data_IF_687943758582
#
_entry.id   IF_687943758582
#
_cell.length_a   1.000
_cell.length_b   1.000
_cell.length_c   1.000
_cell.angle_alpha   90.00
_cell.angle_beta   90.00
_cell.angle_gamma   90.00
#
_symmetry.space_group_name_H-M   'P 1'
#
loop_
_entity.id
_entity.type
_entity.pdbx_description
1 polymer ?
#
# COMPACT_ATOMS: atom_id res chain seq x y z
N UNK A 1 15.73 12.95 -11.49
CA UNK A 1 15.32 12.41 -10.69
C UNK A 1 14.19 11.59 -10.83
N UNK A 2 14.27 9.83 -10.16
CA UNK A 2 13.54 9.35 -11.14
C UNK A 2 12.01 9.15 -9.91
N UNK A 3 11.10 9.62 -10.83
CA UNK A 3 9.39 10.12 -10.35
C UNK A 3 9.37 8.45 -10.17
N UNK A 4 8.26 8.79 -8.79
CA UNK A 4 7.53 7.38 -9.10
C UNK A 4 6.34 7.22 -9.20
N UNK A 5 5.88 6.69 -10.09
CA UNK A 5 4.01 6.94 -10.51
C UNK A 5 3.17 5.74 -9.99
N UNK A 6 3.64 4.56 -9.72
CA UNK A 6 2.45 3.78 -9.54
C UNK A 6 3.59 2.97 -7.83
N UNK A 7 2.66 2.31 -7.11
CA UNK A 7 3.29 1.26 -5.82
C UNK A 7 2.28 0.21 -5.80
N UNK A 8 3.25 -1.00 -6.27
CA UNK A 8 2.01 -2.15 -6.13
C UNK A 8 3.17 -3.25 -5.11
N UNK A 9 2.33 -3.63 -3.64
CA UNK A 9 2.18 -4.14 -3.09
C UNK A 9 1.92 -5.70 -2.46
N UNK A 10 2.25 -6.48 -1.47
CA UNK A 10 1.27 -7.35 -1.31
C UNK A 10 1.08 -6.84 0.30
N UNK A 11 -0.44 -7.42 0.59
CA UNK A 11 -1.39 -6.99 1.68
C UNK A 11 -0.35 -7.59 2.37
N UNK A 12 -0.10 -9.22 2.60
CA UNK A 12 0.39 -10.14 3.69
C UNK A 12 1.86 -10.21 3.20
N UNK A 13 2.78 -9.75 4.13
CA UNK A 13 4.39 -9.38 4.35
C UNK A 13 4.70 -10.04 5.54
N UNK A 14 5.40 -10.76 5.92
CA UNK A 14 6.00 -11.00 6.75
C UNK A 14 6.83 -9.82 7.94
N UNK A 15 6.80 -9.40 9.23
CA UNK A 15 6.89 -8.81 9.80
C UNK A 15 5.78 -7.10 9.50
N UNK A 16 5.32 -6.94 8.43
CA UNK A 16 4.06 -5.71 8.23
C UNK A 16 3.03 -6.01 7.38
N UNK A 17 1.77 -5.43 6.98
CA UNK A 17 1.02 -5.39 6.33
C UNK A 17 1.21 -4.22 4.96
N UNK A 18 0.69 -4.85 3.99
CA UNK A 18 0.39 -3.21 2.77
C UNK A 18 -0.08 -2.38 3.39
N UNK A 19 -0.73 -2.28 4.25
CA UNK A 19 -1.73 -1.31 5.02
C UNK A 19 -0.58 -0.54 5.66
N UNK A 20 0.15 -1.29 6.14
CA UNK A 20 1.10 -0.34 7.12
C UNK A 20 2.22 0.46 6.41
N UNK A 21 2.64 -0.20 5.33
CA UNK A 21 3.39 0.73 3.99
C UNK A 21 2.62 1.45 3.33
N UNK A 22 0.92 1.46 3.44
CA UNK A 22 0.29 2.26 2.64
C UNK A 22 0.30 3.86 3.99
N UNK A 23 0.39 3.63 5.15
CA UNK A 23 0.20 4.58 5.83
C UNK A 23 1.35 5.28 5.97
N UNK A 24 2.24 4.62 6.09
CA UNK A 24 3.93 4.87 5.90
C UNK A 24 3.89 5.79 4.96
N UNK A 25 3.40 5.49 3.57
CA UNK A 25 3.81 5.88 2.53
C UNK A 25 2.96 7.50 1.78
N UNK A 26 1.56 7.95 2.96
CA UNK A 26 0.80 8.62 2.83
C UNK A 26 1.19 9.75 4.32
N UNK A 27 2.31 8.75 4.94
CA UNK A 27 2.82 10.23 5.67
C UNK A 27 4.24 10.87 5.49
N UNK A 28 4.26 10.40 4.58
CA UNK A 28 5.21 11.20 3.13
C UNK A 28 5.30 12.08 2.43
N UNK A 29 5.57 13.36 2.30
CA UNK A 29 4.79 14.64 2.00
C UNK A 29 4.61 14.20 0.28
N UNK A 30 6.22 13.25 -0.38
CA UNK A 30 6.38 13.51 -1.55
C UNK A 30 5.86 12.22 -1.97
N UNK A 31 5.30 11.29 -1.39
CA UNK A 31 4.68 10.14 -1.65
C UNK A 31 3.22 9.99 -1.77
N UNK A 32 2.39 11.06 -0.69
CA UNK A 32 1.23 11.15 -0.57
C UNK A 32 0.47 11.20 -2.11
N UNK A 33 0.65 11.77 -3.06
CA UNK A 33 0.17 11.76 -4.06
C UNK A 33 0.74 10.77 -5.03
N UNK A 34 1.09 9.59 -4.81
CA UNK A 34 1.42 8.25 -5.82
C UNK A 34 0.28 7.14 -5.66
N UNK A 35 -0.44 6.98 -6.47
CA UNK A 35 -1.11 5.48 -6.11
C UNK A 35 -0.71 4.38 -6.10
N UNK A 36 -1.52 3.71 -5.11
CA UNK A 36 -1.11 2.36 -4.50
C UNK A 36 -1.79 1.55 -4.39
N UNK A 37 -1.62 0.52 -5.00
CA UNK A 37 -2.33 -0.74 -5.05
C UNK A 37 -1.65 -1.72 -4.45
N UNK A 38 -3.07 -2.15 -3.72
CA UNK A 38 -2.02 -3.30 -2.47
C UNK A 38 -3.11 -4.63 -2.63
N UNK A 39 -2.25 -5.92 -3.99
CA UNK A 39 -3.00 -6.98 -4.44
C UNK A 39 -2.86 -7.71 -2.89
N UNK A 40 -3.97 -8.68 -2.54
CA UNK A 40 -3.84 -9.69 -1.75
C UNK A 40 -4.45 -10.77 -2.81
N UNK A 41 -4.30 -12.35 -2.26
CA UNK A 41 -4.66 -13.63 -2.67
C UNK A 41 -5.58 -13.75 -2.21
N UNK A 42 -6.12 -13.03 -1.10
CA UNK A 42 -7.49 -13.40 -0.05
C UNK A 42 -8.79 -12.73 -0.45
N UNK A 43 -9.46 -13.21 -1.12
CA UNK A 43 -11.03 -13.11 -1.54
C UNK A 43 -12.09 -12.52 -0.41
N UNK A 44 -11.49 -11.41 0.55
CA UNK A 44 -12.39 -11.60 1.34
C UNK A 44 -12.40 -9.76 1.55
N UNK A 45 -13.76 -9.27 1.03
CA UNK A 45 -14.10 -7.69 0.68
C UNK A 45 -14.07 -7.50 2.57
N UNK A 46 -14.05 -8.20 3.57
CA UNK A 46 -14.04 -7.20 4.63
C UNK A 46 -12.68 -6.85 5.34
N UNK A 47 -11.53 -7.17 4.55
CA UNK A 47 -9.99 -6.62 5.08
C UNK A 47 -10.22 -5.10 4.34
N UNK A 48 -10.76 -4.52 3.60
CA UNK A 48 -10.93 -3.43 2.88
C UNK A 48 -11.75 -2.63 3.27
N UNK A 49 -12.75 -2.83 3.91
CA UNK A 49 -14.05 -1.57 4.89
C UNK A 49 -13.08 -2.04 6.05
N UNK A 50 -12.36 -0.88 6.51
CA UNK A 50 -12.39 -0.22 7.81
C UNK A 50 -12.02 1.59 7.85
#
# INVERSE_FOLDING_TARGET
GSKVSLTITDYYMPGMTGYELLRKIKETSNLKKIPVVIMSSENVPTAIKK
#
